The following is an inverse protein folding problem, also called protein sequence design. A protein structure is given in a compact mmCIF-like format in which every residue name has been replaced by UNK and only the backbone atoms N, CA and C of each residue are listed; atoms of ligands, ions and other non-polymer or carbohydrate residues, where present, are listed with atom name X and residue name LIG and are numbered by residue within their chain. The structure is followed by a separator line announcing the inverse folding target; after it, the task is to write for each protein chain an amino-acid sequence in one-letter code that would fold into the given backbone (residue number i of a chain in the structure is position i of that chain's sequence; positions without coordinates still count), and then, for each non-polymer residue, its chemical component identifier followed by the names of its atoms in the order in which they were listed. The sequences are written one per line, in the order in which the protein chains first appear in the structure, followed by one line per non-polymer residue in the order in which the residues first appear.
data_IF_076117725812
#
_entry.id   IF_076117725812
#
_cell.length_a   1.000
_cell.length_b   1.000
_cell.length_c   1.000
_cell.angle_alpha   90.00
_cell.angle_beta   90.00
_cell.angle_gamma   90.00
#
_symmetry.space_group_name_H-M   'P 1'
#
loop_
_entity.id
_entity.type
_entity.pdbx_description
1 polymer ?
#
# COMPACT_ATOMS: atom_id res chain seq x y z
N UNK A 1 -28.35 4.51 -15.14
CA UNK A 1 -26.96 5.24 -15.22
C UNK A 1 -26.11 4.92 -15.96
N UNK A 2 -25.66 5.69 -17.22
CA UNK A 2 -24.95 5.40 -18.24
C UNK A 2 -23.36 5.10 -17.57
N UNK A 3 -23.10 3.90 -17.90
CA UNK A 3 -21.20 4.22 -16.94
C UNK A 3 -21.08 5.04 -18.20
N UNK A 4 -19.72 5.92 -17.08
CA UNK A 4 -19.24 7.07 -18.02
C UNK A 4 -17.75 6.90 -18.77
N UNK A 5 -17.51 5.38 -19.30
CA UNK A 5 -17.12 5.17 -20.15
C UNK A 5 -17.79 5.05 -21.12
N UNK A 6 -18.73 5.22 -21.57
CA UNK A 6 -19.90 4.95 -23.15
C UNK A 6 -20.34 6.15 -23.12
N UNK A 7 -19.90 7.47 -22.51
CA UNK A 7 -20.26 8.54 -22.83
C UNK A 7 -19.08 9.31 -23.41
N UNK A 8 -18.50 8.85 -24.81
CA UNK A 8 -17.59 9.86 -25.52
C UNK A 8 -18.75 10.67 -26.37
N UNK A 9 -18.42 12.21 -26.67
CA UNK A 9 -19.42 13.00 -26.89
C UNK A 9 -19.33 12.70 -28.38
N UNK A 10 -18.60 11.45 -29.19
CA UNK A 10 -19.37 11.46 -30.68
C UNK A 10 -19.69 9.83 -30.68
N UNK A 11 -20.14 9.21 -29.46
CA UNK A 11 -20.72 8.41 -29.98
C UNK A 11 -22.46 8.42 -29.18
N UNK A 12 -22.83 9.23 -28.65
CA UNK A 12 -24.11 9.74 -28.48
C UNK A 12 -24.89 9.29 -29.47
N UNK A 13 -26.03 8.41 -29.61
CA UNK A 13 -26.83 8.70 -30.52
C UNK A 13 -27.83 9.79 -30.18
N UNK A 14 -28.30 10.51 -31.52
CA UNK A 14 -29.27 12.08 -31.06
C UNK A 14 -30.57 11.47 -30.74
N UNK A 15 -30.95 9.96 -30.85
CA UNK A 15 -32.38 9.47 -30.87
C UNK A 15 -32.41 8.41 -29.46
N UNK A 16 -30.95 9.01 -28.15
CA UNK A 16 -30.67 7.93 -27.15
C UNK A 16 -31.80 8.77 -25.83
N UNK A 17 -32.53 8.49 -25.26
CA UNK A 17 -33.43 8.80 -24.49
C UNK A 17 -32.77 8.58 -22.95
N UNK A 18 -33.13 9.47 -22.05
CA UNK A 18 -32.13 9.29 -20.71
C UNK A 18 -33.04 7.88 -20.52
N UNK A 19 -34.27 7.75 -20.36
CA UNK A 19 -35.03 6.30 -19.98
C UNK A 19 -34.16 5.14 -20.68
N UNK A 20 -34.05 5.16 -22.12
CA UNK A 20 -33.59 3.87 -22.68
C UNK A 20 -31.43 3.91 -22.34
N UNK A 21 -31.04 4.49 -21.58
CA UNK A 21 -29.96 4.61 -21.79
C UNK A 21 -29.75 4.64 -19.86
N UNK A 22 -31.24 4.26 -19.31
CA UNK A 22 -31.03 4.04 -17.34
C UNK A 22 -30.16 2.65 -17.82
N UNK A 23 -29.60 2.50 -16.65
CA UNK A 23 -28.86 1.37 -15.96
C UNK A 23 -30.22 0.88 -14.73
N UNK A 24 -30.49 -0.33 -14.26
CA UNK A 24 -30.97 -0.61 -13.12
C UNK A 24 -30.22 -0.08 -12.00
N UNK A 25 -30.60 0.09 -10.68
CA UNK A 25 -29.77 0.70 -9.60
C UNK A 25 -29.50 -0.58 -8.83
N UNK A 26 -27.97 -1.17 -9.49
CA UNK A 26 -27.89 -2.33 -7.94
C UNK A 26 -27.14 -2.24 -7.08
N UNK A 27 -26.61 -3.17 -6.56
CA UNK A 27 -25.16 -3.22 -5.45
C UNK A 27 -23.88 -2.53 -5.96
N UNK A 28 -23.66 -3.16 -7.05
CA UNK A 28 -22.46 -2.99 -7.47
C UNK A 28 -22.27 -1.36 -7.79
N UNK A 29 -22.94 -0.46 -7.88
CA UNK A 29 -22.98 1.17 -8.01
C UNK A 29 -23.48 1.89 -7.00
N UNK A 30 -23.43 0.99 -5.77
CA UNK A 30 -23.97 1.68 -4.42
C UNK A 30 -22.66 1.63 -3.48
N UNK A 31 -22.48 2.69 -2.54
CA UNK A 31 -21.60 2.36 -1.99
C UNK A 31 -21.90 2.88 -0.06
N UNK A 32 -21.71 2.71 0.57
CA UNK A 32 -22.81 3.53 2.12
C UNK A 32 -21.48 4.57 2.62
N UNK A 33 -21.89 5.68 3.16
CA UNK A 33 -21.53 6.65 3.29
C UNK A 33 -20.21 6.18 4.24
N UNK A 34 -20.11 5.48 5.30
CA UNK A 34 -19.33 5.07 6.31
C UNK A 34 -18.32 4.29 5.61
N UNK A 35 -18.48 3.58 4.33
CA UNK A 35 -17.43 2.86 3.92
C UNK A 35 -16.34 2.97 3.67
N UNK A 36 -14.84 3.00 4.06
CA UNK A 36 -13.87 3.25 4.47
C UNK A 36 -13.43 3.28 2.83
N UNK A 37 -12.94 4.53 3.10
CA UNK A 37 -12.34 5.12 1.43
C UNK A 37 -11.54 3.78 0.51
N UNK A 38 -10.37 3.36 1.53
CA UNK A 38 -9.15 2.21 0.85
C UNK A 38 -10.31 1.06 0.11
N UNK A 39 -11.50 1.22 0.66
CA UNK A 39 -12.36 -0.34 0.12
C UNK A 39 -13.19 0.43 -0.99
N UNK A 40 -13.31 1.66 -1.29
CA UNK A 40 -13.55 2.21 -2.58
C UNK A 40 -12.34 2.08 -3.61
N UNK A 41 -11.33 2.41 -3.17
CA UNK A 41 -9.97 2.39 -4.12
C UNK A 41 -9.88 0.82 -4.81
N UNK A 42 -9.75 -0.01 -3.73
CA UNK A 42 -9.70 -1.42 -3.96
C UNK A 42 -10.75 -1.91 -5.65
N UNK A 43 -12.12 -1.52 -5.54
CA UNK A 43 -13.20 -1.66 -6.00
C UNK A 43 -13.13 -0.69 -7.07
N UNK A 44 -12.44 0.22 -6.97
CA UNK A 44 -12.68 1.46 -7.96
C UNK A 44 -12.19 1.14 -9.40
N UNK A 45 -11.96 0.08 -10.04
CA UNK A 45 -11.44 -0.52 -11.10
C UNK A 45 -12.71 -0.81 -12.00
N UNK A 46 -13.01 -1.55 -11.47
CA UNK A 46 -14.72 -2.48 -11.62
C UNK A 46 -15.41 -1.28 -11.84
N UNK A 47 -15.84 -0.76 -10.61
CA UNK A 47 -16.73 0.43 -10.52
C UNK A 47 -16.15 2.10 -10.15
N UNK A 48 -16.04 2.31 -11.35
CA UNK A 48 -15.45 3.70 -11.09
C UNK A 48 -15.89 4.95 -10.85
N UNK A 49 -17.23 5.01 -10.54
CA UNK A 49 -17.83 5.23 -10.25
C UNK A 49 -19.33 4.97 -9.36
N UNK A 50 -19.54 5.29 -7.83
CA UNK A 50 -20.56 4.80 -7.19
C UNK A 50 -21.20 5.94 -6.45
N UNK A 51 -22.57 5.44 -6.32
CA UNK A 51 -23.54 6.63 -5.77
C UNK A 51 -23.24 6.06 -4.37
N UNK A 52 -22.97 7.52 -3.55
CA UNK A 52 -23.05 7.05 -1.54
C UNK A 52 -24.18 7.09 -1.19
N UNK A 53 -24.66 5.98 -0.54
CA UNK A 53 -25.97 5.98 0.18
C UNK A 53 -25.18 6.26 1.72
N UNK A 54 -26.57 7.43 2.26
CA UNK A 54 -26.80 7.66 3.65
C UNK A 54 -28.19 7.40 3.85
N UNK A 55 -28.20 6.18 4.79
CA UNK A 55 -29.65 5.51 5.26
C UNK A 55 -30.02 5.29 4.13
N UNK A 56 -31.07 5.81 3.94
CA UNK A 56 -32.14 5.56 2.23
C UNK A 56 -32.13 6.47 1.42
N UNK A 57 -31.56 7.28 1.48
CA UNK A 57 -30.95 8.30 0.87
C UNK A 57 -29.45 8.34 -0.16
N UNK A 58 -29.61 8.76 -1.72
CA UNK A 58 -28.63 8.79 -2.20
C UNK A 58 -27.93 9.89 -1.80
N UNK A 59 -27.20 10.40 -0.83
CA UNK A 59 -26.07 11.41 -0.35
C UNK A 59 -24.99 12.54 -1.77
N UNK A 60 -24.40 11.69 -3.01
CA UNK A 60 -23.60 11.99 -3.46
C UNK A 60 -22.92 10.79 -4.45
N UNK A 61 -21.67 11.19 -5.19
CA UNK A 61 -21.52 10.35 -5.75
C UNK A 61 -19.73 10.28 -5.69
N UNK A 62 -19.28 9.64 -6.01
CA UNK A 62 -17.92 9.39 -5.80
C UNK A 62 -17.68 8.40 -7.06
N UNK A 63 -16.17 8.74 -7.43
CA UNK A 63 -15.81 8.84 -8.47
C UNK A 63 -13.98 8.73 -8.49
N UNK A 64 -13.40 7.97 -9.60
CA UNK A 64 -11.82 7.75 -9.59
C UNK A 64 -11.00 8.98 -9.49
N UNK A 65 -11.50 10.19 -9.94
CA UNK A 65 -11.01 11.67 -9.77
C UNK A 65 -11.18 11.70 -8.40
N UNK A 66 -12.18 11.59 -7.32
CA UNK A 66 -11.67 11.96 -5.91
C UNK A 66 -10.93 11.27 -5.10
N UNK A 67 -10.06 10.37 -5.41
CA UNK A 67 -8.96 9.58 -5.81
C UNK A 67 -7.52 10.83 -5.25
N UNK A 68 -7.75 12.45 -5.66
CA UNK A 68 -7.22 13.32 -5.92
C UNK A 68 -7.50 14.22 -4.59
N UNK A 69 -8.45 14.34 -4.26
CA UNK A 69 -8.57 14.44 -2.71
C UNK A 69 -8.11 14.76 -1.90
N UNK A 70 -7.71 16.04 -1.34
CA UNK A 70 -7.11 16.40 -0.12
C UNK A 70 -7.08 15.26 1.22
N UNK A 71 -8.61 15.00 1.40
CA UNK A 71 -9.06 14.27 2.17
C UNK A 71 -8.83 12.35 1.88
N UNK A 72 -8.34 11.93 0.63
CA UNK A 72 -7.94 10.40 0.54
C UNK A 72 -6.49 10.48 0.73
N UNK A 73 -5.62 11.39 0.64
CA UNK A 73 -4.23 11.31 1.04
C UNK A 73 -3.88 11.03 1.96
N UNK A 74 -4.60 11.60 3.26
CA UNK A 74 -3.79 10.67 4.66
C UNK A 74 -3.49 9.08 4.36
N UNK A 75 -5.46 8.75 4.20
CA UNK A 75 -5.46 7.50 4.06
C UNK A 75 -4.53 6.55 3.44
N UNK A 76 -3.90 6.71 2.12
CA UNK A 76 -3.08 5.93 1.27
C UNK A 76 -1.94 6.85 1.97
N UNK A 77 -1.30 7.57 2.92
CA UNK A 77 0.01 7.75 3.12
C UNK A 77 0.04 6.82 4.40
N UNK A 78 -1.36 6.93 5.28
CA UNK A 78 -1.34 5.92 6.65
C UNK A 78 -1.31 4.28 6.20
N UNK A 79 -1.58 3.88 4.95
CA UNK A 79 -1.34 2.57 4.39
C UNK A 79 -0.13 2.39 3.93
N UNK A 80 0.73 3.18 3.34
CA UNK A 80 1.98 3.03 2.93
C UNK A 80 2.82 2.96 3.60
N UNK A 81 2.74 3.38 4.85
CA UNK A 81 3.45 3.76 6.39
C UNK A 81 3.43 2.58 7.52
N UNK A 82 2.14 1.88 7.26
CA UNK A 82 2.02 0.61 7.96
C UNK A 82 2.88 -0.24 7.42
N UNK A 83 2.63 -0.31 5.92
CA UNK A 83 3.39 -1.56 5.04
C UNK A 83 4.94 -1.36 5.26
N UNK A 84 5.38 0.14 5.21
CA UNK A 84 7.07 0.40 5.81
C UNK A 84 7.40 0.00 6.88
N UNK A 85 6.37 0.17 8.08
CA UNK A 85 6.48 -0.50 9.63
C UNK A 85 6.50 -1.62 9.52
N UNK A 86 5.87 -2.99 8.99
CA UNK A 86 5.33 -3.96 8.85
C UNK A 86 6.78 -4.31 8.39
N UNK A 87 7.44 -4.48 7.55
CA UNK A 87 9.01 -4.04 6.45
C UNK A 87 10.23 -4.57 7.55
N UNK A 88 10.03 -3.05 8.58
CA UNK A 88 11.08 -3.41 9.85
C UNK A 88 10.53 -3.70 10.56
N UNK A 89 9.16 -4.38 11.06
CA UNK A 89 9.24 -5.13 12.10
C UNK A 89 9.66 -6.40 11.95
N UNK A 90 9.45 -7.14 10.22
CA UNK A 90 10.06 -8.51 10.09
C UNK A 90 11.07 -8.56 10.03
N UNK A 91 12.12 -7.40 9.48
CA UNK A 91 13.27 -7.53 9.47
C UNK A 91 14.13 -7.57 10.91
N UNK A 92 13.29 -6.93 12.10
CA UNK A 92 13.76 -6.89 13.18
C UNK A 92 13.52 -7.83 14.32
N UNK A 93 12.60 -9.05 13.92
CA UNK A 93 12.38 -10.16 13.79
C UNK A 93 12.93 -11.38 13.55
N UNK A 94 13.46 -11.30 12.10
CA UNK A 94 14.30 -12.04 11.80
C UNK A 94 15.81 -12.26 11.82
N UNK A 95 16.35 -11.03 12.70
CA UNK A 95 17.62 -10.95 12.74
C UNK A 95 17.45 -10.23 14.33
N UNK A 96 16.78 -10.47 15.26
CA UNK A 96 16.28 -9.89 16.92
C UNK A 96 17.67 -10.79 17.43
N UNK A 97 18.45 -12.32 17.58
CA UNK A 97 19.21 -13.01 17.79
C UNK A 97 20.82 -12.43 17.18
N UNK A 98 20.52 -11.74 16.54
CA UNK A 98 22.07 -11.60 15.56
C UNK A 98 22.71 -9.91 14.92
N UNK A 99 24.06 -10.12 14.91
CA UNK A 99 24.73 -9.01 14.81
C UNK A 99 23.72 -8.22 13.96
N UNK A 100 24.21 -6.77 13.87
CA UNK A 100 23.65 -6.00 12.92
C UNK A 100 24.05 -5.95 11.36
N UNK A 101 25.08 -6.62 11.53
CA UNK A 101 26.09 -7.02 10.13
C UNK A 101 25.72 -7.64 9.23
N UNK A 102 24.54 -8.78 10.12
CA UNK A 102 23.93 -10.05 8.63
C UNK A 102 23.00 -8.61 8.32
N UNK A 103 22.65 -8.00 8.36
CA UNK A 103 21.39 -7.74 7.12
C UNK A 103 22.14 -6.48 6.98
N UNK A 104 22.85 -5.64 7.32
CA UNK A 104 23.85 -4.68 6.57
C UNK A 104 24.46 -5.10 5.34
N UNK A 105 25.25 -5.82 5.23
CA UNK A 105 25.71 -6.99 3.80
C UNK A 105 24.71 -7.05 3.11
N UNK A 106 23.38 -7.58 3.02
CA UNK A 106 23.07 -7.58 1.95
C UNK A 106 22.19 -6.03 1.32
N UNK A 107 22.65 -5.11 2.12
CA UNK A 107 22.17 -3.93 1.52
C UNK A 107 23.58 -3.33 -0.17
N UNK A 108 24.93 -4.38 0.43
CA UNK A 108 25.78 -3.85 -0.68
C UNK A 108 26.29 -2.10 -0.43
N UNK A 109 26.09 -1.54 -1.65
CA UNK A 109 27.23 -0.23 -1.60
C UNK A 109 26.32 0.36 -0.80
N UNK A 110 24.60 0.01 -0.73
CA UNK A 110 23.66 1.37 0.42
C UNK A 110 24.28 0.92 1.94
N UNK A 111 25.11 0.08 2.25
CA UNK A 111 25.26 -0.12 3.82
C UNK A 111 25.76 1.26 4.21
N UNK A 112 26.66 1.64 3.48
CA UNK A 112 27.42 3.00 3.99
C UNK A 112 26.15 4.25 4.20
N UNK A 113 25.84 4.24 3.51
CA UNK A 113 24.73 5.79 3.64
C UNK A 113 23.96 5.18 4.74
N UNK A 114 23.27 3.65 4.74
CA UNK A 114 22.21 3.70 5.89
C UNK A 114 23.34 3.64 7.49
N UNK A 115 24.49 3.73 7.67
CA UNK A 115 25.48 3.60 8.90
C UNK A 115 25.57 5.36 8.86
N UNK A 116 25.86 6.34 7.95
CA UNK A 116 25.97 7.43 8.46
C UNK A 116 24.65 8.16 8.88
N UNK A 117 23.77 8.05 7.85
CA UNK A 117 22.32 8.19 8.58
C UNK A 117 21.72 7.77 10.04
N UNK A 118 22.00 6.98 10.51
CA UNK A 118 22.03 6.07 12.08
C UNK A 118 23.07 7.29 12.60
N UNK A 119 24.48 6.98 12.29
CA UNK A 119 25.12 7.86 12.88
C UNK A 119 24.68 9.55 13.39
N UNK A 120 24.11 10.04 12.00
CA UNK A 120 23.60 11.40 12.65
C UNK A 120 22.47 11.69 12.84
N UNK A 121 21.38 10.69 13.25
CA UNK A 121 20.46 10.21 13.70
C UNK A 121 20.21 10.04 15.56
N UNK A 122 21.57 9.45 15.98
CA UNK A 122 22.35 8.99 17.11
C UNK A 122 22.80 10.67 17.77
N UNK A 123 23.31 10.81 17.13
CA UNK A 123 24.34 12.48 17.31
C UNK A 123 22.99 13.41 17.23
N UNK A 124 22.06 13.41 17.07
CA UNK A 124 20.87 14.26 17.69
C UNK A 124 20.36 13.86 18.37
N UNK A 125 20.44 13.00 19.33
CA UNK A 125 20.13 12.46 20.04
C UNK A 125 19.26 11.81 20.34
N UNK A 126 18.48 10.97 19.33
CA UNK A 126 17.71 10.01 18.79
C UNK A 126 18.31 8.37 19.31
N UNK A 127 17.63 7.47 19.98
CA UNK A 127 17.64 6.01 20.39
C UNK A 127 17.24 5.29 19.12
N UNK A 128 17.72 5.35 18.23
CA UNK A 128 17.01 4.82 17.38
C UNK A 128 17.98 3.39 16.79
N UNK A 129 17.19 2.39 16.29
CA UNK A 129 18.18 1.05 15.38
C UNK A 129 18.28 2.01 14.54
N UNK A 130 19.38 0.86 13.61
CA UNK A 130 19.91 0.97 11.87
C UNK A 130 18.85 1.32 10.96
N UNK A 131 17.79 -0.05 11.90
CA UNK A 131 16.89 -0.43 10.56
C UNK A 131 16.00 1.07 10.49
N UNK A 132 15.72 1.81 11.19
CA UNK A 132 15.44 3.08 11.72
C UNK A 132 15.62 4.22 10.30
N UNK A 133 16.70 4.13 10.23
CA UNK A 133 17.93 4.54 9.39
C UNK A 133 17.60 4.32 7.75
N UNK A 134 17.23 3.26 7.51
CA UNK A 134 16.89 2.64 6.30
C UNK A 134 15.45 3.15 5.47
N UNK A 135 16.07 3.64 4.11
CA UNK A 135 14.44 3.45 3.43
C UNK A 135 13.78 2.39 2.68
N UNK A 136 12.57 2.93 2.50
CA UNK A 136 12.04 1.69 1.91
C UNK A 136 12.49 0.80 0.72
N UNK A 137 13.44 1.27 -0.25
CA UNK A 137 14.24 0.74 -1.19
C UNK A 137 15.09 -0.47 0.28
N UNK A 138 15.69 -0.05 0.91
CA UNK A 138 16.59 -1.20 1.99
C UNK A 138 16.25 -1.43 2.16
N UNK A 139 14.76 -1.91 2.41
CA UNK A 139 13.95 -2.85 3.50
C UNK A 139 13.53 -3.78 2.41
N UNK A 140 12.86 -3.13 1.41
CA UNK A 140 12.46 -4.27 0.13
C UNK A 140 13.88 -5.26 -0.17
N UNK A 141 14.64 -4.49 -0.19
CA UNK A 141 16.19 -5.56 -0.55
C UNK A 141 16.58 -6.45 0.94
N UNK A 142 16.26 -5.98 1.65
CA UNK A 142 16.58 -6.88 3.25
C UNK A 142 15.69 -8.26 3.00
N UNK A 143 14.65 -7.68 2.79
CA UNK A 143 12.81 -8.84 3.13
C UNK A 143 13.30 -9.82 1.77
N UNK A 144 14.04 -9.38 0.15
CA UNK A 144 14.17 -10.43 -0.68
C UNK A 144 15.42 -11.16 -0.68
N UNK A 145 16.08 -10.41 -0.25
CA UNK A 145 17.60 -11.24 0.05
C UNK A 145 18.01 -11.60 1.33
N UNK A 146 17.11 -12.06 2.35
CA UNK A 146 17.15 -12.81 3.49
C UNK A 146 15.89 -13.92 3.23
N UNK A 147 15.32 -13.66 2.24
CA UNK A 147 14.50 -14.78 1.89
C UNK A 147 13.34 -14.67 2.55
N UNK A 148 13.08 -13.42 3.13
CA UNK A 148 11.60 -13.21 4.58
C UNK A 148 10.58 -13.39 3.63
N UNK A 149 10.20 -13.17 2.21
CA UNK A 149 9.49 -13.33 1.04
C UNK A 149 9.42 -13.87 0.54
N UNK A 150 9.00 -14.78 0.11
CA UNK A 150 8.74 -15.83 -1.25
C UNK A 150 8.72 -15.07 -2.63
N UNK A 151 9.74 -14.33 -3.15
CA UNK A 151 9.26 -13.96 -4.67
C UNK A 151 10.97 -13.77 -5.59
N UNK A 152 10.96 -13.40 -6.82
CA UNK A 152 11.69 -13.32 -7.33
C UNK A 152 12.18 -11.39 -6.94
N UNK A 153 12.96 -11.22 -7.60
CA UNK A 153 13.76 -10.13 -7.16
C UNK A 153 12.80 -9.01 -7.99
N UNK A 154 12.75 -9.45 -9.77
CA UNK A 154 11.83 -8.62 -10.24
C UNK A 154 11.12 -8.62 -10.46
N UNK A 155 9.67 -9.21 -9.17
CA UNK A 155 8.69 -8.89 -9.04
C UNK A 155 8.67 -8.09 -8.05
N UNK A 156 9.46 -8.70 -6.63
CA UNK A 156 9.60 -7.48 -5.83
C UNK A 156 10.33 -6.12 -6.50
N UNK A 157 10.89 -5.54 -7.00
CA UNK A 157 11.25 -4.67 -7.91
C UNK A 157 10.16 -3.96 -8.62
N UNK A 158 9.18 -4.52 -9.25
CA UNK A 158 8.10 -3.89 -10.27
C UNK A 158 6.69 -3.68 -8.99
N UNK A 159 6.33 -4.16 -7.92
CA UNK A 159 5.62 -4.38 -7.14
C UNK A 159 5.83 -3.42 -5.93
N UNK A 160 7.05 -3.31 -5.45
CA UNK A 160 7.27 -2.50 -4.16
C UNK A 160 7.49 -1.11 -4.86
N UNK A 161 8.42 -1.49 -5.87
CA UNK A 161 8.75 -0.05 -6.77
C UNK A 161 7.02 0.36 -7.39
N UNK A 162 5.94 0.59 -7.45
CA UNK A 162 4.52 1.05 -7.22
C UNK A 162 4.31 1.65 -6.38
N UNK A 163 4.68 0.83 -5.12
CA UNK A 163 4.24 1.28 -4.33
C UNK A 163 5.13 2.46 -3.71
N UNK A 164 6.49 2.50 -3.56
CA UNK A 164 7.56 3.10 -3.73
C UNK A 164 6.88 4.76 -4.37
N UNK A 165 6.70 4.52 -5.60
CA UNK A 165 6.03 5.90 -6.17
C UNK A 165 4.91 6.16 -6.00
N UNK A 166 4.34 5.85 -5.64
CA UNK A 166 2.85 6.21 -4.94
C UNK A 166 3.29 7.34 -3.80
N UNK A 167 3.88 6.55 -2.76
CA UNK A 167 4.42 7.03 -1.63
C UNK A 167 5.35 8.32 -1.90
N UNK A 168 6.31 8.45 -2.72
CA UNK A 168 7.15 9.73 -2.96
C UNK A 168 6.26 10.67 -3.86
N UNK A 169 4.84 10.04 -4.53
CA UNK A 169 3.76 11.42 -4.77
C UNK A 169 3.07 11.86 -3.84
N UNK A 170 3.04 10.78 -2.58
CA UNK A 170 2.02 11.45 -1.90
C UNK A 170 3.12 12.14 -0.73
N UNK A 171 4.35 12.46 -0.38
CA UNK A 171 5.14 12.96 0.54
C UNK A 171 5.52 14.13 -0.42
N UNK A 172 5.54 14.37 -1.96
CA UNK A 172 6.09 15.29 -2.67
C UNK A 172 4.76 15.81 -3.12
N UNK A 173 3.16 16.20 -2.20
CA UNK A 173 2.42 16.41 -2.79
C UNK A 173 1.55 16.42 -4.08
N UNK A 174 2.31 16.13 -5.05
CA UNK A 174 2.42 15.74 -6.12
C UNK A 174 0.80 15.29 -6.77
N UNK A 175 0.63 15.07 -8.30
CA UNK A 175 -0.71 14.73 -9.35
C UNK A 175 -0.33 13.25 -9.02
N UNK A 176 -0.77 12.55 -8.16
CA UNK A 176 -0.40 11.10 -8.42
C UNK A 176 -1.88 10.68 -8.73
N UNK A 177 -3.03 11.15 -8.67
CA UNK A 177 -4.42 10.59 -9.44
C UNK A 177 -4.86 11.63 -10.36
N UNK A 178 -3.92 12.50 -10.39
CA UNK A 178 -4.84 13.42 -11.55
C UNK A 178 -5.48 13.17 -13.22
N UNK A 179 -4.80 12.47 -13.57
CA UNK A 179 -5.18 11.79 -15.07
C UNK A 179 -5.77 10.02 -14.69
N UNK A 180 -6.28 9.67 -16.13
CA UNK A 180 -7.27 8.01 -15.48
C UNK A 180 -5.90 7.40 -15.77
N UNK A 181 -4.72 7.18 -15.98
CA UNK A 181 -3.54 6.79 -15.64
C UNK A 181 -3.29 6.92 -14.65
N UNK A 182 -2.57 7.65 -14.20
CA UNK A 182 -2.51 8.06 -12.46
C UNK A 182 -3.74 7.33 -10.97
N UNK A 183 -4.59 7.40 -11.40
CA UNK A 183 -5.39 6.82 -10.91
C UNK A 183 -5.73 5.52 -11.14
N UNK A 184 -5.41 4.82 -11.96
CA UNK A 184 -5.56 3.52 -11.63
C UNK A 184 -4.00 2.81 -11.84
N UNK A 185 -2.93 3.32 -11.71
CA UNK A 185 -1.71 2.88 -10.58
C UNK A 185 -1.67 3.10 -9.14
N UNK A 186 -2.41 4.20 -9.08
CA UNK A 186 -2.59 4.32 -7.44
C UNK A 186 -3.48 3.15 -6.94
N UNK A 187 -4.25 2.90 -7.79
CA UNK A 187 -5.45 1.82 -7.34
C UNK A 187 -4.72 0.46 -7.64
N UNK A 188 -3.55 0.27 -8.65
CA UNK A 188 -3.08 -0.66 -8.21
C UNK A 188 -2.14 -0.85 -7.13
N UNK A 189 -1.34 0.44 -7.37
CA UNK A 189 -0.31 0.28 -5.68
C UNK A 189 -1.10 0.28 -4.59
N UNK A 190 -2.53 0.25 -4.33
CA UNK A 190 -2.71 0.40 -2.78
C UNK A 190 -3.21 -1.34 -2.74
N UNK A 191 -3.70 -1.86 -3.99
CA UNK A 191 -3.93 -3.55 -3.60
C UNK A 191 -2.94 -4.12 -3.72
N UNK A 192 -1.69 -3.31 -4.25
CA UNK A 192 0.04 -4.29 -3.69
C UNK A 192 0.25 -4.10 -2.22
N UNK A 193 0.11 -2.65 -1.73
CA UNK A 193 0.21 -2.47 -0.58
C UNK A 193 -0.52 -3.40 0.38
N UNK A 194 -2.12 -3.60 0.37
CA UNK A 194 -2.88 -4.59 0.88
C UNK A 194 -1.89 -5.85 1.11
N UNK A 195 -1.86 -6.49 -0.14
CA UNK A 195 -1.33 -7.90 -0.28
C UNK A 195 -0.09 -8.24 0.30
N UNK A 196 0.79 -7.05 0.44
CA UNK A 196 2.35 -7.10 0.87
C UNK A 196 1.97 -6.83 2.36
N UNK A 197 0.91 -6.29 3.01
CA UNK A 197 0.57 -6.16 4.36
C UNK A 197 0.33 -7.71 5.03
N UNK A 198 -0.69 -8.18 4.21
CA UNK A 198 -1.48 -9.73 4.54
C UNK A 198 0.16 -10.69 4.55
N UNK A 199 0.80 -10.48 3.68
CA UNK A 199 1.69 -11.40 3.44
C UNK A 199 3.15 -11.30 4.73
N UNK A 200 3.39 -9.80 5.15
CA UNK A 200 4.33 -9.20 6.24
C UNK A 200 3.36 -9.77 7.56
N UNK A 201 2.38 -9.65 7.57
CA UNK A 201 1.09 -10.45 8.64
C UNK A 201 1.80 -11.76 9.36
N UNK A 202 1.20 -12.28 7.86
CA UNK A 202 1.54 -13.92 7.99
C UNK A 202 2.86 -14.26 8.19
N UNK A 203 3.91 -13.50 7.88
CA UNK A 203 5.86 -13.63 8.10
C UNK A 203 5.91 -13.34 9.42
N UNK A 204 5.22 -12.56 10.17
CA UNK A 204 5.26 -12.14 11.45
C UNK A 204 4.54 -13.16 12.70
N UNK A 205 3.64 -13.89 12.15
CA UNK A 205 2.62 -14.70 13.02
C UNK A 205 3.81 -16.03 13.27
N UNK A 206 4.17 -16.50 12.12
CA UNK A 206 4.96 -17.23 11.97
C UNK A 206 6.30 -17.51 12.92
N UNK A 207 6.68 -16.38 12.75
CA UNK A 207 7.85 -15.69 13.67
C UNK A 207 7.64 -16.16 15.24
N UNK A 208 6.57 -15.09 15.65
CA UNK A 208 5.95 -15.47 17.39
C UNK A 208 6.01 -16.93 17.54
N UNK A 209 5.56 -17.83 16.60
CA UNK A 209 4.80 -19.08 17.04
C UNK A 209 5.95 -19.81 16.97
N UNK A 210 7.29 -19.58 16.08
CA UNK A 210 8.70 -20.19 16.45
C UNK A 210 9.30 -19.90 17.79
N UNK A 211 8.95 -18.87 18.22
CA UNK A 211 9.71 -18.67 19.80
C UNK A 211 9.48 -19.12 20.71
N UNK A 212 7.92 -19.09 20.18
CA UNK A 212 7.20 -19.62 21.80
C UNK A 212 7.22 -20.89 21.58
N UNK A 213 7.89 -21.75 21.04
CA UNK A 213 7.49 -23.27 20.78
C UNK A 213 9.23 -23.26 21.04
N UNK A 214 10.20 -22.61 21.21
CA UNK A 214 11.55 -22.74 21.73
C UNK A 214 11.63 -22.49 23.36
N UNK A 215 10.47 -21.78 23.77
CA UNK A 215 10.52 -21.44 25.23
C UNK A 215 9.56 -22.29 25.65
N UNK A 216 9.25 -23.48 25.45
CA UNK A 216 8.51 -24.53 26.01
C UNK A 216 9.19 -25.82 25.95
N UNK A 217 10.06 -25.60 25.56
CA UNK A 217 10.68 -26.92 25.85
C UNK A 217 12.06 -26.80 26.88
N UNK A 218 12.00 -27.55 28.40
CA UNK A 218 12.00 -27.21 29.60
C UNK A 218 13.64 -28.38 29.82
N UNK A 219 13.59 -29.24 28.65
CA UNK A 219 14.94 -30.38 28.86
C UNK A 219 15.95 -29.54 28.09
N UNK A 220 16.54 -28.72 27.64
CA UNK A 220 17.71 -28.22 27.50
C UNK A 220 18.39 -27.37 29.10
N UNK A 221 18.61 -28.01 30.21
CA UNK A 221 19.43 -28.21 30.96
C UNK A 221 20.53 -29.17 31.46
#
# INVERSE_FOLDING_TARGET
MLPLAELRPASIDPGLTAEKAMSSLDQSILIASDSGVLRYIEEAEASPCRLVLRHTQIAGIVTIADLQKLAVRPALFVLVTHLELLMAAAIRARFQDRPDDDWLTLLGDRRERVEDEWKKQKAGGLELDRIAATQFADKRQILVKSGLIHCSRSLAEREFGSIEDLRNGLAHANNYASTREGARKTIAAVRLARKWIAVLQEVLDGQQDADRGKSIDPSRK
#
